data_IF_685547719498
#
_entry.id   IF_685547719498
#
_cell.length_a   1.000
_cell.length_b   1.000
_cell.length_c   1.000
_cell.angle_alpha   90.00
_cell.angle_beta   90.00
_cell.angle_gamma   90.00
#
_symmetry.space_group_name_H-M   'P 1'
#
loop_
_entity.id
_entity.type
_entity.pdbx_description
1 polymer ?
#
# COMPACT_ATOMS: atom_id res chain seq x y z
N UNK A 1 7.61 -28.76 12.77
CA UNK A 1 6.96 -27.58 13.67
C UNK A 1 5.56 -28.40 13.79
N UNK A 2 5.28 -28.21 15.16
CA UNK A 2 4.02 -29.39 15.61
C UNK A 2 2.51 -28.88 14.85
N UNK A 3 2.30 -30.18 14.55
CA UNK A 3 0.39 -29.81 13.74
C UNK A 3 -0.43 -30.61 14.41
N UNK A 4 -1.50 -29.88 14.68
CA UNK A 4 -3.00 -30.25 15.04
C UNK A 4 -4.01 -30.65 14.48
N UNK A 5 -4.29 -31.98 14.37
CA UNK A 5 -5.62 -31.90 13.30
C UNK A 5 -6.91 -32.30 13.83
N UNK A 6 -7.68 -31.11 13.62
CA UNK A 6 -9.39 -31.50 14.01
C UNK A 6 -9.73 -33.35 14.44
N UNK A 7 -8.98 -34.17 14.03
CA UNK A 7 -9.01 -35.62 13.73
C UNK A 7 -8.54 -36.28 15.29
N UNK A 8 -7.86 -35.16 15.71
CA UNK A 8 -6.76 -35.53 17.12
C UNK A 8 -5.85 -35.65 17.07
N UNK A 9 -5.00 -35.70 15.71
CA UNK A 9 -4.03 -36.15 15.89
C UNK A 9 -2.85 -35.01 15.95
N UNK A 10 -1.86 -35.16 16.42
CA UNK A 10 -0.58 -34.11 17.10
C UNK A 10 0.34 -34.99 15.98
N UNK A 11 1.08 -34.17 15.55
CA UNK A 11 2.64 -34.50 14.99
C UNK A 11 3.55 -33.18 14.51
N UNK A 12 4.97 -34.17 14.34
CA UNK A 12 5.98 -32.91 14.62
C UNK A 12 6.31 -33.14 12.95
N UNK A 13 5.65 -32.46 12.10
CA UNK A 13 5.61 -31.71 10.73
C UNK A 13 7.40 -31.25 10.60
N UNK A 14 7.83 -32.39 9.57
CA UNK A 14 9.24 -32.01 8.73
C UNK A 14 9.55 -31.93 7.83
N UNK A 15 7.96 -31.49 6.64
CA UNK A 15 7.52 -31.65 5.28
C UNK A 15 8.00 -29.94 4.59
N UNK A 16 8.37 -30.15 3.21
CA UNK A 16 9.01 -28.55 3.13
C UNK A 16 8.03 -27.55 2.07
N UNK A 17 6.28 -28.12 2.44
CA UNK A 17 5.33 -27.40 2.00
C UNK A 17 5.11 -25.86 3.16
N UNK A 18 4.62 -24.60 2.71
CA UNK A 18 5.05 -23.78 3.62
C UNK A 18 3.51 -23.32 3.77
N UNK A 19 2.25 -23.89 3.47
CA UNK A 19 0.80 -23.25 3.61
C UNK A 19 -0.10 -24.46 3.93
N UNK A 20 0.37 -25.33 3.20
CA UNK A 20 -0.45 -26.85 3.35
C UNK A 20 0.10 -28.27 4.09
N UNK A 21 -0.69 -29.06 4.98
CA UNK A 21 -0.05 -30.46 5.49
C UNK A 21 -1.35 -31.13 5.46
N UNK A 22 -1.08 -32.68 4.80
CA UNK A 22 -1.97 -33.48 5.17
C UNK A 22 -1.90 -34.25 6.63
N UNK A 23 -3.00 -34.53 7.25
CA UNK A 23 -2.66 -35.05 8.21
C UNK A 23 -2.38 -36.48 7.89
N UNK A 24 -1.13 -37.12 8.36
CA UNK A 24 -1.08 -38.82 8.34
C UNK A 24 -2.00 -39.70 8.40
N UNK A 25 -3.32 -39.49 9.40
CA UNK A 25 -4.55 -40.26 9.91
C UNK A 25 -5.44 -40.10 8.80
N UNK A 26 -6.08 -39.13 8.87
CA UNK A 26 -7.16 -39.12 8.80
C UNK A 26 -7.13 -38.40 7.11
N UNK A 27 -5.59 -37.60 6.76
CA UNK A 27 -5.95 -37.07 5.53
C UNK A 27 -6.44 -36.07 4.89
N UNK A 28 -7.03 -34.99 6.09
CA UNK A 28 -7.32 -33.75 5.97
C UNK A 28 -6.51 -32.88 5.16
N UNK A 29 -6.74 -31.87 4.88
CA UNK A 29 -5.98 -30.32 4.42
C UNK A 29 -6.04 -30.35 5.54
N UNK A 30 -4.60 -29.70 6.34
CA UNK A 30 -4.80 -28.39 7.34
C UNK A 30 -3.79 -27.19 6.93
N UNK A 31 -4.49 -26.37 7.19
CA UNK A 31 -3.69 -25.17 7.03
C UNK A 31 -2.35 -24.75 7.91
N UNK A 32 -1.14 -24.82 7.64
CA UNK A 32 0.12 -24.93 8.31
C UNK A 32 -0.31 -23.32 8.79
N UNK A 33 -0.21 -23.46 10.10
CA UNK A 33 -0.26 -21.68 10.79
C UNK A 33 1.03 -21.48 11.58
N UNK A 34 2.37 -20.83 10.58
CA UNK A 34 3.12 -20.79 11.09
C UNK A 34 2.55 -19.38 12.26
N UNK A 35 2.94 -19.76 13.60
CA UNK A 35 2.35 -18.94 14.65
C UNK A 35 3.44 -17.42 14.51
N UNK A 36 3.31 -16.57 14.11
CA UNK A 36 4.03 -14.83 14.38
C UNK A 36 4.64 -14.14 13.01
N UNK A 37 4.53 -15.30 12.27
CA UNK A 37 5.30 -14.54 10.90
C UNK A 37 3.97 -14.56 9.81
N UNK A 38 3.12 -13.30 9.39
CA UNK A 38 2.52 -13.47 8.47
C UNK A 38 3.81 -13.64 7.14
N UNK A 39 3.26 -14.23 6.03
CA UNK A 39 4.35 -14.71 5.51
C UNK A 39 5.06 -13.26 4.84
N UNK A 40 6.45 -13.54 4.95
CA UNK A 40 7.21 -12.49 4.84
C UNK A 40 6.88 -11.89 3.12
N UNK A 41 6.02 -11.31 2.90
CA UNK A 41 5.42 -10.73 1.58
C UNK A 41 6.47 -9.94 1.20
N UNK A 42 7.45 -10.52 0.24
CA UNK A 42 8.46 -9.53 -0.46
C UNK A 42 8.15 -8.36 -0.47
N UNK A 43 8.63 -7.28 -0.27
CA UNK A 43 8.69 -6.02 -0.10
C UNK A 43 7.96 -5.58 -1.83
N UNK A 44 7.79 -6.25 -2.92
CA UNK A 44 7.06 -6.25 -3.75
C UNK A 44 5.20 -6.15 -3.42
N UNK A 45 5.19 -7.62 -3.35
CA UNK A 45 3.94 -8.06 -2.74
C UNK A 45 3.07 -7.07 -1.13
N UNK A 46 4.29 -7.25 -0.68
CA UNK A 46 3.61 -6.26 0.56
C UNK A 46 3.31 -4.77 -0.11
N UNK A 47 4.22 -4.09 -1.19
CA UNK A 47 3.34 -3.11 -1.64
C UNK A 47 2.50 -3.11 -2.11
N UNK A 48 1.83 -4.49 -2.71
CA UNK A 48 0.61 -4.36 -3.40
C UNK A 48 0.09 -4.58 -2.58
N UNK A 49 -0.03 -4.85 -1.50
CA UNK A 49 -1.42 -5.15 -0.80
C UNK A 49 -1.35 -4.51 0.73
N UNK A 50 -0.12 -3.40 0.83
CA UNK A 50 -0.69 -2.39 2.07
C UNK A 50 -2.21 -1.41 1.94
N UNK A 51 -2.44 -1.12 2.43
CA UNK A 51 -3.90 -0.52 2.64
C UNK A 51 -3.04 1.12 2.10
N UNK A 52 -3.90 1.74 1.29
CA UNK A 52 -3.62 2.86 1.00
C UNK A 52 -4.76 3.83 1.62
N UNK A 53 -4.86 5.29 2.44
CA UNK A 53 -5.57 5.95 3.53
C UNK A 53 -5.49 7.02 2.50
N UNK A 54 -6.29 7.44 2.54
CA UNK A 54 -6.94 8.76 1.88
C UNK A 54 -7.74 9.87 2.75
N UNK A 55 -7.07 10.67 3.17
CA UNK A 55 -7.34 11.60 4.16
C UNK A 55 -7.61 13.12 3.45
N UNK A 56 -8.52 13.02 3.00
CA UNK A 56 -9.07 14.24 1.48
C UNK A 56 -9.81 15.00 2.27
N UNK A 57 -9.91 16.48 1.78
CA UNK A 57 -10.75 17.41 2.17
C UNK A 57 -11.54 16.81 1.48
N UNK A 58 -13.44 17.20 2.27
CA UNK A 58 -14.41 16.83 1.58
C UNK A 58 -14.58 18.12 0.33
N UNK A 59 -13.97 19.36 0.58
CA UNK A 59 -14.36 20.21 -0.42
C UNK A 59 -12.66 20.55 -1.34
N UNK A 60 -13.25 20.20 -2.93
CA UNK A 60 -12.26 20.50 -3.75
C UNK A 60 -11.59 21.93 -3.66
N UNK A 61 -11.99 23.37 -3.40
CA UNK A 61 -11.44 23.89 -3.03
C UNK A 61 -10.67 24.31 -1.66
N UNK A 62 -10.49 23.77 -0.74
CA UNK A 62 -9.21 23.59 0.09
C UNK A 62 -8.02 22.41 -0.43
N UNK A 63 -8.43 21.82 -1.36
CA UNK A 63 -7.11 21.17 -1.74
C UNK A 63 -6.13 22.15 -3.06
N UNK A 64 -7.14 22.90 -3.68
CA UNK A 64 -7.27 23.96 -4.57
C UNK A 64 -6.11 24.90 -4.09
N UNK A 65 -6.83 25.46 -2.79
CA UNK A 65 -6.07 26.54 -1.88
C UNK A 65 -4.95 25.74 -1.41
N UNK A 66 -4.26 24.66 -1.17
CA UNK A 66 -3.70 24.08 -0.94
C UNK A 66 -2.19 24.00 -1.55
N UNK A 67 -2.64 23.33 -2.88
CA UNK A 67 -1.86 23.57 -4.35
C UNK A 67 -1.24 25.05 -4.42
N UNK A 68 -2.16 26.28 -4.18
CA UNK A 68 -1.70 27.31 -4.58
C UNK A 68 -0.60 27.72 -3.64
N UNK A 69 -1.01 27.34 -2.08
CA UNK A 69 0.40 27.93 -1.19
C UNK A 69 1.59 27.26 -1.70
N UNK A 70 1.56 25.69 -1.95
CA UNK A 70 2.59 24.73 -2.28
C UNK A 70 3.59 25.50 -3.40
N UNK A 71 2.43 25.95 -4.53
CA UNK A 71 3.21 26.17 -5.66
C UNK A 71 3.84 27.80 -5.49
N UNK A 72 3.22 28.40 -4.85
CA UNK A 72 4.02 29.69 -3.97
C UNK A 72 5.34 29.87 -3.62
N UNK A 73 5.29 28.82 -2.48
CA UNK A 73 6.36 28.25 -1.83
C UNK A 73 7.97 27.88 -2.63
N UNK A 74 7.12 26.64 -3.06
CA UNK A 74 8.61 25.97 -4.40
C UNK A 74 8.91 26.58 -5.81
N UNK A 75 8.15 27.53 -6.30
CA UNK A 75 8.17 28.38 -7.73
C UNK A 75 8.56 29.91 -7.93
N UNK A 76 8.06 30.08 -6.31
CA UNK A 76 8.48 31.94 -6.49
C UNK A 76 7.03 32.61 -7.45
N UNK A 77 7.02 32.08 -8.87
CA UNK A 77 5.94 32.48 -9.85
C UNK A 77 4.45 31.91 -9.74
N UNK A 78 3.77 32.60 -10.43
CA UNK A 78 2.02 32.11 -10.74
C UNK A 78 2.17 31.07 -11.45
N UNK A 79 2.85 30.11 -11.37
CA UNK A 79 2.46 29.14 -12.20
C UNK A 79 0.78 28.32 -12.11
N UNK A 80 0.84 28.14 -13.62
CA UNK A 80 -1.11 27.84 -13.46
C UNK A 80 -1.64 26.71 -12.69
N UNK A 81 -2.34 26.72 -11.45
CA UNK A 81 -3.25 25.50 -11.11
C UNK A 81 -3.40 24.16 -11.75
N UNK A 82 -3.50 24.16 -13.48
CA UNK A 82 -3.38 23.01 -13.65
C UNK A 82 -2.27 21.88 -14.03
N UNK A 83 -1.32 22.44 -13.33
CA UNK A 83 -0.42 21.04 -13.75
C UNK A 83 -1.03 20.30 -12.81
N UNK A 84 -1.65 19.29 -13.17
CA UNK A 84 -1.62 17.87 -12.94
C UNK A 84 -0.70 17.11 -12.02
N UNK A 85 0.66 17.08 -12.22
CA UNK A 85 1.49 16.79 -11.41
C UNK A 85 1.89 17.32 -10.29
N UNK A 86 1.58 19.08 -9.78
CA UNK A 86 1.77 19.60 -8.67
C UNK A 86 0.90 19.45 -7.68
N UNK A 87 -0.55 18.74 -8.35
CA UNK A 87 -2.15 18.65 -7.80
C UNK A 87 -1.82 17.36 -7.08
N UNK A 88 -1.38 16.40 -7.89
CA UNK A 88 -1.30 14.55 -7.59
C UNK A 88 -0.18 14.84 -6.48
N UNK A 89 0.97 15.32 -6.36
CA UNK A 89 2.22 15.40 -5.55
C UNK A 89 1.42 16.17 -4.05
N UNK A 90 0.31 17.49 -4.05
CA UNK A 90 0.14 17.52 -2.61
C UNK A 90 -0.61 16.62 -2.13
N UNK A 91 -1.74 16.08 -3.32
CA UNK A 91 -2.81 15.61 -2.64
C UNK A 91 -1.93 13.89 -1.99
N UNK A 92 -0.95 13.18 -3.06
CA UNK A 92 -0.37 12.39 -2.26
C UNK A 92 0.64 12.80 -0.86
N UNK A 93 0.86 13.77 -0.75
CA UNK A 93 1.66 14.31 0.17
C UNK A 93 0.98 14.71 1.68
N UNK A 94 -0.04 15.04 1.14
CA UNK A 94 -0.39 15.85 2.43
C UNK A 94 -1.38 15.29 2.44
N UNK A 95 -2.65 14.65 1.85
CA UNK A 95 -3.95 13.99 1.81
C UNK A 95 -4.23 12.66 1.86
N UNK A 96 -2.79 11.90 2.31
CA UNK A 96 -2.83 10.65 1.93
C UNK A 96 -1.54 9.97 2.90
N UNK A 97 -1.28 8.47 3.19
CA UNK A 97 -0.77 7.95 3.93
C UNK A 97 0.60 7.72 3.39
N UNK A 98 0.85 8.43 2.30
CA UNK A 98 1.99 8.19 1.59
C UNK A 98 3.65 8.29 2.33
N UNK A 99 4.09 9.27 3.00
CA UNK A 99 4.61 9.71 3.42
C UNK A 99 5.03 8.74 4.57
N UNK A 100 4.00 8.25 5.48
CA UNK A 100 4.44 6.60 5.98
C UNK A 100 4.79 5.69 5.29
N UNK A 101 3.98 4.90 4.27
CA UNK A 101 4.06 4.17 3.71
C UNK A 101 5.72 4.29 3.22
N UNK A 102 6.38 5.08 2.71
CA UNK A 102 7.82 5.24 2.13
C UNK A 102 8.45 5.02 3.50
N UNK A 103 8.25 5.09 4.75
CA UNK A 103 8.78 5.10 5.87
C UNK A 103 8.87 3.78 6.11
N UNK A 104 7.61 3.03 5.54
CA UNK A 104 7.31 1.35 6.04
C UNK A 104 7.93 0.60 4.63
N UNK A 105 8.12 1.03 3.79
CA UNK A 105 9.55 0.69 2.63
C UNK A 105 10.34 0.35 3.55
N UNK A 106 11.41 1.65 3.71
CA UNK A 106 12.35 1.72 4.37
C UNK A 106 12.90 0.87 5.80
N UNK A 107 11.51 0.67 6.60
CA UNK A 107 11.63 -0.47 7.81
C UNK A 107 11.64 -1.40 7.21
N UNK A 108 10.85 -1.91 6.06
CA UNK A 108 11.09 -3.67 5.71
C UNK A 108 12.11 -4.06 4.57
N UNK A 109 12.22 -2.94 3.65
CA UNK A 109 13.82 -3.00 3.03
C UNK A 109 14.68 -3.54 4.04
N UNK A 110 14.94 -2.92 5.36
CA UNK A 110 16.26 -2.93 5.86
C UNK A 110 15.75 -4.80 6.34
N UNK A 111 14.70 -4.76 7.00
CA UNK A 111 14.37 -6.41 7.76
C UNK A 111 14.16 -7.69 6.61
N UNK A 112 14.24 -6.96 5.45
CA UNK A 112 14.44 -7.95 4.29
C UNK A 112 15.60 -8.02 3.33
N UNK A 113 16.61 -6.91 3.88
CA UNK A 113 17.93 -6.48 3.07
C UNK A 113 17.77 -6.21 1.87
N UNK A 114 16.58 -5.63 1.51
CA UNK A 114 15.90 -5.42 -0.01
C UNK A 114 16.95 -5.04 -0.91
N UNK A 115 17.69 -4.89 -2.02
CA UNK A 115 18.23 -4.01 -2.79
C UNK A 115 17.77 -2.84 -3.38
N UNK A 116 18.59 -1.93 -3.66
CA UNK A 116 17.99 -0.83 -4.30
C UNK A 116 16.90 -0.81 -5.14
N UNK A 117 16.81 -1.76 -5.91
CA UNK A 117 15.99 -1.75 -7.29
C UNK A 117 14.45 -2.34 -6.48
N UNK A 118 14.79 -3.08 -5.62
CA UNK A 118 13.61 -3.71 -4.85
C UNK A 118 12.78 -2.65 -4.01
N UNK A 119 13.38 -1.62 -3.45
CA UNK A 119 13.21 0.07 -2.78
C UNK A 119 12.38 0.28 -3.97
N UNK A 120 12.96 0.94 -4.81
CA UNK A 120 12.28 1.67 -6.10
C UNK A 120 11.44 1.20 -6.66
N UNK A 121 11.26 -0.24 -7.11
CA UNK A 121 9.91 -0.63 -7.45
C UNK A 121 8.92 -0.85 -6.39
N UNK A 122 9.26 -0.78 -4.93
CA UNK A 122 8.14 -0.99 -3.80
C UNK A 122 7.62 0.76 -4.22
N UNK A 123 8.36 1.47 -4.28
CA UNK A 123 7.64 2.92 -3.69
C UNK A 123 7.57 3.56 -5.22
N UNK A 124 7.34 3.04 -6.62
CA UNK A 124 6.66 2.72 -7.35
C UNK A 124 5.55 2.71 -7.36
N UNK A 125 5.51 1.05 -7.11
CA UNK A 125 4.18 0.71 -6.97
C UNK A 125 3.26 1.26 -5.98
N UNK A 126 3.42 1.81 -4.59
CA UNK A 126 2.38 2.55 -3.96
C UNK A 126 2.36 3.90 -4.46
N UNK A 127 3.27 4.52 -5.35
CA UNK A 127 3.16 5.80 -5.61
C UNK A 127 1.86 5.63 -7.03
N UNK A 128 1.80 4.80 -7.68
CA UNK A 128 1.32 3.96 -9.19
C UNK A 128 -0.15 4.09 -8.80
N UNK A 129 -0.51 3.40 -7.69
CA UNK A 129 -2.05 3.13 -6.62
C UNK A 129 -2.40 4.11 -6.21
N UNK A 130 -1.48 4.86 -5.38
CA UNK A 130 -2.19 6.42 -5.21
C UNK A 130 -2.32 7.17 -6.21
N UNK A 131 -1.41 7.24 -7.07
CA UNK A 131 -2.22 8.43 -8.18
C UNK A 131 -3.35 7.86 -9.06
N UNK A 132 -3.26 6.32 -9.08
CA UNK A 132 -4.82 5.61 -9.98
C UNK A 132 -5.73 6.31 -8.61
N UNK A 133 -5.55 5.99 -7.38
CA UNK A 133 -6.91 6.37 -6.63
C UNK A 133 -7.02 8.08 -6.38
N UNK A 134 -6.10 9.11 -6.85
CA UNK A 134 -6.41 10.70 -6.56
C UNK A 134 -7.09 10.71 -8.19
N UNK A 135 -6.88 9.72 -9.74
CA UNK A 135 -7.63 10.21 -10.70
C UNK A 135 -8.86 9.51 -10.71
N UNK A 136 -9.10 8.69 -9.51
CA UNK A 136 -10.45 7.91 -9.45
C UNK A 136 -11.61 9.30 -8.78
N UNK A 137 -10.64 10.06 -8.04
CA UNK A 137 -11.26 10.88 -7.08
C UNK A 137 -11.49 12.02 -8.01
N UNK A 138 -10.31 12.44 -8.58
CA UNK A 138 -10.03 13.96 -9.63
C UNK A 138 -11.83 13.40 -10.50
N UNK A 139 -11.99 12.51 -11.18
CA UNK A 139 -12.95 12.42 -11.98
C UNK A 139 -14.68 12.27 -11.34
N UNK A 140 -14.67 11.86 -10.19
CA UNK A 140 -15.58 12.27 -9.10
C UNK A 140 -16.40 13.80 -9.28
N UNK A 141 -14.93 14.54 -8.85
CA UNK A 141 -15.38 16.24 -8.83
C UNK A 141 -15.87 17.03 -10.32
N UNK A 142 -15.16 16.03 -11.37
CA UNK A 142 -15.79 16.55 -12.90
C UNK A 142 -17.24 16.15 -12.86
N UNK A 143 -17.86 15.19 -12.44
CA UNK A 143 -19.29 14.63 -12.44
C UNK A 143 -20.44 15.86 -11.40
N UNK A 144 -19.78 16.32 -10.50
CA UNK A 144 -20.21 16.93 -9.21
C UNK A 144 -20.56 18.29 -10.26
N UNK A 145 -19.72 18.49 -10.84
CA UNK A 145 -19.93 20.18 -11.87
C UNK A 145 -20.89 19.97 -12.66
N UNK A 146 -21.79 19.07 -13.59
CA UNK A 146 -22.43 18.76 -14.39
C UNK A 146 -24.22 18.59 -13.70
N UNK A 147 -24.19 18.15 -12.81
CA UNK A 147 -25.31 18.34 -11.42
C UNK A 147 -25.73 19.19 -11.20
N UNK A 148 -24.70 20.60 -11.38
CA UNK A 148 -25.33 21.78 -11.23
C UNK A 148 -25.30 22.92 -11.87
#
# INVERSE_FOLDING_TARGET
MYLKCECGREWDYQGKASFYAFCPKCKSKIRINTNNESPRLNLKDWAFTVPIEMNMPQNRNDVIAEVQRYAQKVFEESTPLNCSLVLNRVIRFQHSNYRGLLGEVDRKAKEQRATSDQILDACKIIKERIDSQIDDLRSSWSETEKVM
#
